data_IF_306656820758
#
_entry.id   IF_306656820758
#
_cell.length_a   1.000
_cell.length_b   1.000
_cell.length_c   1.000
_cell.angle_alpha   90.00
_cell.angle_beta   90.00
_cell.angle_gamma   90.00
#
_symmetry.space_group_name_H-M   'P 1'
#
loop_
_entity.id
_entity.type
_entity.pdbx_description
1 polymer ?
#
# COMPACT_ATOMS: atom_id res chain seq x y z
N UNK A 1 32.51 5.49 -12.58
CA UNK A 1 31.49 4.79 -11.70
C UNK A 1 31.85 5.39 -10.41
N UNK A 2 31.24 6.04 -9.91
CA UNK A 2 30.96 6.94 -8.68
C UNK A 2 31.55 5.48 -7.12
N UNK A 3 32.70 5.32 -6.80
CA UNK A 3 32.68 3.98 -5.45
C UNK A 3 32.02 4.95 -4.79
N UNK A 4 30.68 3.78 -4.28
CA UNK A 4 29.87 4.38 -3.07
C UNK A 4 30.71 4.17 -1.79
N UNK A 5 30.80 5.49 -0.93
CA UNK A 5 31.71 4.52 0.30
C UNK A 5 31.32 3.85 1.16
N UNK A 6 31.38 3.19 2.73
CA UNK A 6 31.32 1.98 3.14
C UNK A 6 29.84 2.24 4.19
N UNK A 7 30.24 3.77 4.47
CA UNK A 7 28.99 4.22 5.49
C UNK A 7 27.74 4.92 4.93
N UNK A 8 27.64 5.20 3.30
CA UNK A 8 26.53 5.57 2.68
C UNK A 8 26.44 4.22 2.27
N UNK A 9 26.76 2.96 2.16
CA UNK A 9 25.95 1.91 2.20
C UNK A 9 24.99 1.02 3.41
N UNK A 10 26.20 1.57 4.64
CA UNK A 10 25.10 1.48 5.59
C UNK A 10 24.11 1.95 5.95
N UNK A 11 24.05 3.28 5.59
CA UNK A 11 22.90 4.48 5.38
C UNK A 11 21.59 4.45 4.83
N UNK A 12 22.07 3.50 3.45
CA UNK A 12 20.97 2.91 2.75
C UNK A 12 20.85 1.53 3.05
N UNK A 13 21.39 1.01 3.87
CA UNK A 13 20.56 -0.22 4.66
C UNK A 13 19.56 -0.25 5.62
N UNK A 14 20.05 0.90 6.37
CA UNK A 14 19.08 1.51 7.05
C UNK A 14 17.89 2.67 6.63
N UNK A 15 18.49 3.06 5.96
CA UNK A 15 16.86 4.78 5.46
C UNK A 15 16.47 4.44 4.29
N UNK A 16 16.90 3.44 2.97
CA UNK A 16 16.62 3.27 2.01
C UNK A 16 17.08 4.46 0.58
N UNK A 17 18.41 5.23 1.63
CA UNK A 17 18.60 6.71 0.64
C UNK A 17 20.06 6.49 0.87
N UNK A 18 20.48 6.49 -0.78
CA UNK A 18 22.02 6.58 -0.55
C UNK A 18 22.69 8.18 -0.52
N UNK A 19 21.89 9.30 -0.79
CA UNK A 19 22.60 10.23 -1.11
C UNK A 19 21.35 11.09 -0.01
N UNK A 20 21.68 12.31 0.53
CA UNK A 20 21.23 13.57 1.14
C UNK A 20 20.39 14.08 0.06
N UNK A 21 19.38 15.02 0.37
CA UNK A 21 18.23 15.30 -0.95
C UNK A 21 19.25 16.85 -0.83
N UNK A 22 20.06 17.27 -0.58
CA UNK A 22 20.86 18.54 -0.88
C UNK A 22 22.22 18.02 -2.09
N UNK A 23 22.00 16.89 -1.76
CA UNK A 23 23.33 15.93 -2.67
C UNK A 23 22.39 15.55 -4.27
N UNK A 24 21.15 15.46 -3.59
CA UNK A 24 20.21 15.27 -5.42
C UNK A 24 19.87 16.20 -6.12
N UNK A 25 20.80 16.81 -7.10
CA UNK A 25 20.53 18.55 -7.98
C UNK A 25 19.13 17.28 -8.73
N UNK A 26 18.05 17.18 -7.98
CA UNK A 26 16.62 16.83 -8.59
C UNK A 26 16.39 15.85 -9.63
N UNK A 27 15.63 15.29 -10.47
CA UNK A 27 15.77 14.73 -11.61
C UNK A 27 16.53 15.62 -12.69
N UNK A 28 15.79 16.55 -12.63
CA UNK A 28 16.80 17.39 -13.54
C UNK A 28 17.99 17.24 -13.43
N UNK A 29 18.87 17.02 -13.00
CA UNK A 29 20.21 16.80 -12.77
C UNK A 29 20.55 15.50 -13.20
N UNK A 30 19.59 14.75 -13.37
CA UNK A 30 19.81 12.98 -14.12
C UNK A 30 20.52 13.07 -15.31
N UNK A 31 21.26 11.79 -15.65
CA UNK A 31 21.70 12.03 -16.91
C UNK A 31 20.58 11.51 -18.04
N UNK A 32 20.58 12.11 -19.08
CA UNK A 32 19.67 11.90 -20.20
C UNK A 32 18.85 10.07 -20.17
N UNK A 33 19.60 9.61 -20.18
CA UNK A 33 19.44 7.63 -19.98
C UNK A 33 19.36 7.32 -18.88
N UNK A 34 18.72 8.04 -18.09
CA UNK A 34 18.38 7.54 -16.48
C UNK A 34 16.91 7.14 -16.93
N UNK A 35 16.34 6.09 -15.88
CA UNK A 35 15.68 5.90 -16.28
C UNK A 35 14.26 6.58 -14.64
N UNK A 36 13.64 7.17 -15.00
CA UNK A 36 12.68 7.94 -14.63
C UNK A 36 10.98 6.96 -14.12
N UNK A 37 10.47 6.46 -15.24
CA UNK A 37 9.48 5.66 -15.27
C UNK A 37 9.74 4.58 -15.23
N UNK A 38 10.42 3.43 -14.48
CA UNK A 38 10.38 1.61 -14.52
C UNK A 38 9.19 1.21 -15.01
N UNK A 39 8.04 1.21 -14.47
CA UNK A 39 6.90 0.23 -15.36
C UNK A 39 6.60 0.71 -16.96
N UNK A 40 6.94 1.62 -17.09
CA UNK A 40 6.60 1.56 -19.10
C UNK A 40 8.42 2.13 -19.75
N UNK A 41 9.26 1.86 -18.94
CA UNK A 41 10.83 2.20 -19.34
C UNK A 41 11.07 3.69 -19.80
N UNK A 42 10.83 4.75 -19.40
CA UNK A 42 10.65 5.78 -19.68
C UNK A 42 12.20 6.44 -18.99
N UNK A 43 12.69 7.15 -20.41
CA UNK A 43 13.76 7.98 -19.44
C UNK A 43 13.86 8.86 -18.95
N UNK A 44 14.94 10.02 -18.50
CA UNK A 44 14.37 11.44 -18.51
C UNK A 44 14.31 11.86 -20.15
N UNK A 45 15.29 11.59 -20.76
CA UNK A 45 15.69 12.39 -22.10
C UNK A 45 14.44 12.44 -22.84
N UNK A 46 13.82 11.40 -22.58
CA UNK A 46 12.31 11.27 -23.77
C UNK A 46 11.37 11.98 -22.92
N UNK A 47 11.35 12.38 -21.23
CA UNK A 47 10.68 13.23 -20.75
C UNK A 47 11.01 14.81 -21.24
N UNK A 48 12.09 15.28 -20.81
CA UNK A 48 12.62 16.42 -21.72
C UNK A 48 12.03 16.68 -22.67
N UNK A 49 12.35 15.82 -23.61
CA UNK A 49 11.56 16.10 -25.42
C UNK A 49 10.44 16.67 -24.73
N UNK A 50 9.50 16.24 -24.34
CA UNK A 50 8.32 15.91 -24.24
C UNK A 50 7.66 17.43 -23.36
N UNK A 51 8.62 17.51 -22.72
CA UNK A 51 8.54 18.81 -21.98
C UNK A 51 9.17 20.34 -23.32
N UNK A 52 10.01 19.87 -23.87
CA UNK A 52 10.77 21.12 -24.44
C UNK A 52 9.42 20.96 -25.98
N UNK A 53 8.45 20.22 -25.92
CA UNK A 53 7.34 20.04 -27.09
C UNK A 53 5.97 21.10 -26.66
N UNK A 54 6.30 21.01 -25.13
CA UNK A 54 5.22 22.41 -24.78
C UNK A 54 4.55 21.29 -23.54
N UNK A 55 5.01 20.57 -23.51
CA UNK A 55 4.07 19.69 -22.04
C UNK A 55 4.59 20.66 -20.58
N UNK A 56 3.19 21.19 -20.01
CA UNK A 56 3.68 21.52 -18.64
C UNK A 56 3.11 20.89 -17.40
N UNK A 57 2.51 19.92 -17.30
CA UNK A 57 2.11 19.33 -16.37
C UNK A 57 1.87 17.58 -16.61
N UNK A 58 1.98 16.81 -15.48
CA UNK A 58 1.82 15.59 -15.55
C UNK A 58 1.00 14.72 -16.67
N UNK A 59 -0.22 15.32 -16.70
CA UNK A 59 -1.06 14.63 -17.30
C UNK A 59 -0.85 14.83 -18.50
N UNK A 60 0.04 16.04 -19.20
CA UNK A 60 0.32 15.89 -20.68
C UNK A 60 1.49 14.62 -20.97
N UNK A 61 2.40 15.08 -19.52
CA UNK A 61 3.46 13.70 -19.75
C UNK A 61 2.80 12.31 -19.59
N UNK A 62 1.93 12.14 -18.75
CA UNK A 62 1.54 11.04 -19.00
C UNK A 62 0.34 10.69 -20.29
N UNK A 63 0.29 11.45 -20.96
CA UNK A 63 -0.61 11.22 -22.19
C UNK A 63 0.54 10.96 -23.29
N UNK A 64 1.59 11.95 -23.73
CA UNK A 64 2.37 12.02 -24.82
C UNK A 64 3.47 10.13 -24.77
N UNK A 65 3.93 10.18 -23.19
CA UNK A 65 5.29 9.15 -22.72
C UNK A 65 4.32 8.46 -22.46
N UNK A 66 3.18 7.82 -21.79
CA UNK A 66 3.07 6.74 -21.06
C UNK A 66 3.36 6.85 -19.51
N UNK A 67 3.97 7.75 -19.39
CA UNK A 67 4.66 7.97 -18.00
C UNK A 67 3.38 7.76 -16.98
N UNK A 68 3.92 7.35 -15.83
CA UNK A 68 2.72 7.58 -14.34
C UNK A 68 1.63 6.61 -14.78
N UNK A 69 1.23 6.02 -15.77
CA UNK A 69 0.10 5.80 -16.10
C UNK A 69 0.04 4.43 -15.56
N UNK A 70 0.77 3.39 -14.83
CA UNK A 70 0.34 2.37 -14.49
C UNK A 70 0.82 2.49 -12.89
N UNK A 71 1.67 2.60 -12.38
CA UNK A 71 1.61 2.67 -10.71
C UNK A 71 1.83 4.31 -10.18
N UNK A 72 2.04 4.96 -10.57
CA UNK A 72 2.05 6.90 -10.29
C UNK A 72 3.12 6.83 -9.47
N UNK A 73 3.84 5.94 -9.30
CA UNK A 73 4.94 5.99 -8.08
C UNK A 73 6.56 6.90 -9.00
N UNK A 74 6.19 7.38 -10.23
CA UNK A 74 7.21 8.39 -10.81
C UNK A 74 6.35 9.95 -10.89
N UNK A 75 5.36 10.42 -9.92
CA UNK A 75 4.40 11.59 -10.57
C UNK A 75 5.29 12.47 -9.59
N UNK A 76 6.21 12.28 -7.98
CA UNK A 76 6.44 13.33 -7.63
C UNK A 76 7.84 13.56 -8.90
N UNK A 77 8.73 12.35 -9.17
CA UNK A 77 9.68 12.76 -10.02
C UNK A 77 9.22 13.53 -10.87
N UNK A 78 8.18 13.40 -12.00
CA UNK A 78 7.71 14.13 -12.95
C UNK A 78 7.37 15.67 -12.32
N UNK A 79 6.99 16.24 -11.32
CA UNK A 79 6.73 16.99 -10.60
C UNK A 79 7.70 17.79 -10.63
N UNK A 80 9.12 17.41 -9.55
CA UNK A 80 10.15 17.76 -10.26
C UNK A 80 11.10 18.39 -11.54
N UNK A 81 10.95 17.72 -12.14
CA UNK A 81 10.89 18.02 -13.88
C UNK A 81 10.45 18.81 -14.49
N UNK A 82 9.41 18.88 -13.82
CA UNK A 82 8.24 20.44 -14.78
C UNK A 82 8.70 21.32 -13.73
N UNK A 83 9.56 21.12 -12.54
CA UNK A 83 9.48 22.75 -12.09
C UNK A 83 8.94 22.99 -10.59
N UNK A 84 7.90 22.04 -10.32
CA UNK A 84 6.82 21.76 -9.57
C UNK A 84 7.56 21.57 -8.15
N UNK A 85 7.59 22.05 -7.30
CA UNK A 85 8.40 20.99 -6.39
C UNK A 85 7.03 20.84 -4.79
N UNK A 86 5.85 21.37 -5.67
CA UNK A 86 4.58 21.30 -4.50
C UNK A 86 4.28 19.57 -4.75
N UNK A 87 4.23 18.57 -4.07
CA UNK A 87 3.47 17.20 -4.63
C UNK A 87 1.69 17.44 -3.78
N UNK A 88 1.11 18.00 -4.83
CA UNK A 88 -0.21 17.49 -5.01
C UNK A 88 -0.76 16.42 -3.98
N UNK A 89 -1.04 16.87 -2.76
CA UNK A 89 -2.15 15.86 -1.82
C UNK A 89 -2.67 15.09 -3.03
N UNK A 90 -3.13 13.85 -2.40
CA UNK A 90 -3.85 12.83 -2.84
C UNK A 90 -4.88 12.89 -2.19
N UNK A 91 -6.07 13.39 -2.46
CA UNK A 91 -7.54 13.81 -2.14
C UNK A 91 -7.85 12.62 -1.27
N UNK A 92 -7.99 11.50 -1.48
CA UNK A 92 -8.18 9.86 -0.44
C UNK A 92 -6.70 9.56 0.71
N UNK A 93 -5.93 10.83 1.06
CA UNK A 93 -4.52 10.21 1.67
C UNK A 93 -5.31 10.71 3.48
N UNK A 94 -5.99 11.44 3.71
CA UNK A 94 -6.33 11.45 5.20
C UNK A 94 -7.78 10.26 5.42
N UNK A 95 -8.45 10.16 4.67
CA UNK A 95 -9.41 8.92 4.73
C UNK A 95 -8.44 7.36 4.59
N UNK A 96 -7.32 7.35 3.92
CA UNK A 96 -6.56 6.14 3.94
C UNK A 96 -6.23 6.28 5.01
N UNK A 97 -5.36 6.96 5.47
CA UNK A 97 -4.41 7.38 6.80
C UNK A 97 -5.11 6.69 7.80
N UNK A 98 -6.48 7.39 7.93
CA UNK A 98 -7.66 7.17 8.79
C UNK A 98 -7.95 5.67 8.90
N UNK A 99 -8.43 5.39 7.84
CA UNK A 99 -8.54 4.01 7.83
C UNK A 99 -7.61 2.56 8.55
N UNK A 100 -6.31 3.08 7.92
CA UNK A 100 -5.19 2.60 8.17
C UNK A 100 -4.52 2.67 9.30
N UNK A 101 -4.89 3.60 9.98
CA UNK A 101 -4.59 3.57 11.82
C UNK A 101 -5.92 2.42 12.43
N UNK A 102 -7.10 2.80 12.19
CA UNK A 102 -7.89 2.29 12.80
C UNK A 102 -7.73 1.05 12.56
N UNK A 103 -7.43 0.26 11.65
CA UNK A 103 -6.84 -0.87 11.22
C UNK A 103 -6.08 -1.58 12.02
N UNK A 104 -4.97 -0.48 12.28
CA UNK A 104 -3.96 -1.04 12.59
C UNK A 104 -3.98 -1.29 14.48
N UNK A 105 -4.76 -0.18 15.28
CA UNK A 105 -5.29 0.04 16.28
C UNK A 105 -5.95 -1.23 17.02
N UNK A 106 -7.24 -1.87 15.93
CA UNK A 106 -7.98 -2.85 15.79
C UNK A 106 -7.18 -4.31 15.95
N UNK A 107 -6.01 -4.03 14.84
CA UNK A 107 -4.84 -5.26 15.14
C UNK A 107 -4.24 -5.33 16.45
N UNK A 108 -3.58 -4.21 16.95
CA UNK A 108 -2.91 -4.78 18.12
C UNK A 108 -3.85 -4.76 19.51
N UNK A 109 -5.42 -3.83 19.71
CA UNK A 109 -6.02 -4.22 20.21
C UNK A 109 -6.37 -5.91 20.66
N UNK A 110 -6.42 -6.49 19.39
CA UNK A 110 -7.05 -7.78 19.36
C UNK A 110 -5.72 -8.94 19.97
N UNK A 111 -4.47 -8.31 19.92
CA UNK A 111 -3.51 -9.38 20.84
C UNK A 111 -3.41 -8.85 22.23
N UNK A 112 -4.17 -7.92 22.76
CA UNK A 112 -4.33 -7.54 24.11
C UNK A 112 -5.42 -8.22 24.76
N UNK A 113 -4.56 -8.90 25.45
CA UNK A 113 -5.70 -10.14 26.78
C UNK A 113 -6.69 -9.17 27.48
N UNK A 114 -7.39 -8.32 26.80
CA UNK A 114 -8.45 -7.51 27.71
C UNK A 114 -9.65 -8.32 28.16
N UNK A 115 -9.96 -8.90 28.87
CA UNK A 115 -10.62 -9.23 30.39
C UNK A 115 -11.88 -8.59 30.79
N UNK A 116 -12.93 -8.18 29.31
CA UNK A 116 -13.85 -7.63 29.42
C UNK A 116 -14.65 -8.03 30.61
N UNK A 117 -15.03 -7.77 31.52
CA UNK A 117 -16.24 -8.78 32.53
C UNK A 117 -17.66 -8.18 31.94
N UNK A 118 -18.34 -9.43 31.31
CA UNK A 118 -19.48 -9.19 31.01
C UNK A 118 -20.75 -10.03 31.74
N UNK A 119 -21.61 -8.80 32.38
CA UNK A 119 -22.85 -9.46 32.80
C UNK A 119 -22.87 -10.83 32.47
N UNK A 120 -23.42 -11.96 32.89
CA UNK A 120 -23.46 -13.12 32.48
C UNK A 120 -24.87 -13.13 31.62
N UNK A 121 -26.19 -12.07 31.83
CA UNK A 121 -27.00 -12.05 30.50
C UNK A 121 -26.66 -11.32 29.19
N UNK A 122 -25.71 -10.48 29.02
CA UNK A 122 -24.88 -9.88 28.29
C UNK A 122 -23.81 -11.24 27.23
N UNK A 123 -23.34 -11.86 28.26
CA UNK A 123 -22.90 -13.30 27.81
C UNK A 123 -23.79 -14.34 27.09
N UNK A 124 -25.13 -14.79 27.68
CA UNK A 124 -25.82 -15.48 27.08
C UNK A 124 -26.19 -14.64 25.64
N UNK A 125 -26.65 -13.37 25.50
CA UNK A 125 -27.57 -12.88 23.87
C UNK A 125 -26.12 -12.38 23.03
N UNK A 126 -24.81 -12.25 22.78
CA UNK A 126 -23.69 -12.00 22.46
C UNK A 126 -23.30 -14.08 21.77
N UNK A 127 -23.93 -14.15 20.89
CA UNK A 127 -23.54 -15.49 20.59
C UNK A 127 -22.57 -15.66 19.49
N UNK A 128 -21.31 -15.12 19.71
CA UNK A 128 -20.09 -15.29 19.52
C UNK A 128 -19.54 -16.43 18.91
N UNK A 129 -19.94 -17.50 19.80
CA UNK A 129 -19.59 -18.88 19.51
C UNK A 129 -20.38 -19.85 18.14
N UNK A 130 -21.65 -19.21 18.16
CA UNK A 130 -22.28 -19.60 16.80
C UNK A 130 -21.63 -19.41 15.78
N UNK A 131 -21.30 -18.08 15.20
CA UNK A 131 -20.21 -17.81 14.36
C UNK A 131 -18.65 -18.68 13.68
N UNK A 132 -18.38 -19.46 15.27
CA UNK A 132 -17.21 -20.09 14.84
C UNK A 132 -17.06 -22.00 15.00
N UNK A 133 -18.24 -22.23 15.44
CA UNK A 133 -19.11 -23.47 15.46
C UNK A 133 -19.95 -23.64 14.57
N UNK A 134 -20.82 -23.01 13.45
CA UNK A 134 -21.73 -23.23 12.65
C UNK A 134 -20.79 -23.50 11.28
N UNK A 135 -20.64 -25.00 11.06
CA UNK A 135 -19.90 -24.91 9.71
C UNK A 135 -20.34 -24.19 8.44
N UNK A 136 -21.55 -23.30 8.19
CA UNK A 136 -22.21 -22.58 7.38
C UNK A 136 -21.52 -21.56 7.10
N UNK A 137 -21.66 -20.57 8.42
CA UNK A 137 -20.96 -19.27 8.61
C UNK A 137 -19.20 -19.56 8.10
N UNK A 138 -18.98 -20.70 8.38
CA UNK A 138 -17.17 -20.93 8.61
C UNK A 138 -16.72 -21.09 7.16
N UNK A 139 -17.87 -21.51 6.34
CA UNK A 139 -17.69 -21.79 4.97
C UNK A 139 -18.00 -20.59 4.07
N UNK A 140 -18.94 -19.74 4.51
CA UNK A 140 -19.28 -18.29 3.59
C UNK A 140 -18.09 -17.36 4.10
N UNK A 141 -17.69 -17.16 5.57
CA UNK A 141 -16.71 -16.64 5.83
C UNK A 141 -15.21 -16.38 5.34
N UNK A 142 -15.02 -18.08 5.32
CA UNK A 142 -13.53 -18.32 4.31
C UNK A 142 -13.74 -18.20 3.06
N UNK A 143 -15.03 -18.38 2.05
CA UNK A 143 -14.82 -18.14 0.75
C UNK A 143 -14.60 -16.73 0.67
N UNK A 144 -15.45 -15.58 1.46
CA UNK A 144 -15.17 -14.21 1.36
C UNK A 144 -14.31 -14.04 1.75
N UNK A 145 -13.44 -14.53 3.10
CA UNK A 145 -11.68 -14.58 2.91
C UNK A 145 -11.02 -14.76 1.66
N UNK A 146 -11.07 -15.80 1.06
CA UNK A 146 -10.15 -16.10 -0.16
C UNK A 146 -10.20 -15.16 -1.42
N UNK A 147 -11.92 -14.58 -1.81
CA UNK A 147 -12.40 -13.85 -2.78
C UNK A 147 -11.69 -12.17 -1.90
N UNK A 148 -11.53 -12.12 -0.86
CA UNK A 148 -10.72 -10.39 -1.14
C UNK A 148 -9.07 -10.69 -0.34
N UNK A 149 -8.90 -12.10 -0.32
CA UNK A 149 -7.62 -12.19 -0.79
C UNK A 149 -6.59 -11.96 -1.88
N UNK A 150 -8.12 -12.54 -2.79
CA UNK A 150 -7.31 -12.75 -4.74
C UNK A 150 -7.49 -10.99 -4.59
N UNK A 151 -8.67 -10.22 -4.40
CA UNK A 151 -8.78 -9.50 -4.80
C UNK A 151 -7.67 -7.82 -4.37
N UNK A 152 -7.37 -8.56 -2.90
CA UNK A 152 -5.49 -7.85 -2.44
C UNK A 152 -4.29 -8.30 -3.55
N UNK A 153 -4.68 -9.26 -3.69
CA UNK A 153 -3.26 -9.81 -4.84
C UNK A 153 -3.38 -9.36 -6.14
N UNK A 154 -4.30 -8.65 -6.75
CA UNK A 154 -5.13 -7.96 -8.40
C UNK A 154 -4.10 -6.49 -8.44
N UNK A 155 -3.57 -6.22 -7.12
CA UNK A 155 -3.10 -4.56 -7.18
C UNK A 155 -1.54 -5.41 -7.66
N UNK A 156 -1.06 -6.14 -7.04
CA UNK A 156 0.33 -6.94 -7.08
C UNK A 156 0.00 -7.12 -8.67
N UNK A 157 -0.72 -8.14 -9.25
CA UNK A 157 -0.45 -8.42 -10.19
C UNK A 157 -0.78 -7.26 -11.80
N UNK A 158 -1.64 -6.01 -11.22
CA UNK A 158 -1.51 -4.88 -11.81
C UNK A 158 -0.46 -3.98 -12.55
N UNK A 159 0.60 -4.38 -11.15
CA UNK A 159 2.15 -3.93 -11.15
C UNK A 159 3.02 -4.50 -12.69
N UNK A 160 2.65 -5.92 -11.78
CA UNK A 160 3.29 -6.70 -13.16
C UNK A 160 2.98 -6.53 -14.02
N UNK A 161 1.72 -7.00 -15.13
CA UNK A 161 0.89 -6.53 -16.13
C UNK A 161 0.76 -5.47 -16.60
N UNK A 162 1.94 -5.13 -17.62
CA UNK A 162 2.17 -3.93 -17.74
C UNK A 162 0.44 -3.17 -18.90
N UNK A 163 -0.16 -4.49 -19.49
CA UNK A 163 -1.57 -4.08 -20.19
C UNK A 163 -2.61 -3.40 -19.26
N UNK A 164 -3.08 -4.33 -17.98
CA UNK A 164 -3.72 -3.92 -17.40
C UNK A 164 -3.64 -2.49 -16.80
N UNK A 165 -4.11 -1.37 -17.77
CA UNK A 165 -4.12 0.26 -17.53
C UNK A 165 -5.49 0.73 -17.15
N UNK A 166 -6.00 -0.73 -16.60
CA UNK A 166 -7.92 -0.01 -16.31
C UNK A 166 -7.93 0.56 -14.97
N UNK A 167 -8.57 1.75 -14.98
CA UNK A 167 -8.74 2.70 -13.70
C UNK A 167 -7.32 3.61 -13.30
N UNK A 168 -7.94 4.46 -12.36
CA UNK A 168 -6.66 4.92 -11.97
C UNK A 168 -6.04 4.56 -10.68
N UNK A 169 -4.62 4.44 -10.72
CA UNK A 169 -3.76 3.76 -9.77
C UNK A 169 -4.52 4.31 -7.93
N UNK A 170 -4.56 5.26 -8.02
CA UNK A 170 -5.20 5.95 -6.56
C UNK A 170 -6.28 5.31 -6.32
N UNK A 171 -7.48 4.77 -7.44
CA UNK A 171 -8.75 4.39 -6.83
C UNK A 171 -8.02 2.74 -6.28
N UNK A 172 -7.58 2.17 -7.18
CA UNK A 172 -6.57 0.75 -7.07
C UNK A 172 -6.27 0.66 -5.77
N UNK A 173 -5.74 1.67 -4.84
CA UNK A 173 -4.94 1.86 -3.67
C UNK A 173 -6.41 1.92 -2.83
N UNK A 174 -7.04 3.05 -3.37
CA UNK A 174 -8.24 3.05 -2.33
C UNK A 174 -8.72 1.70 -2.08
N UNK A 175 -9.15 0.95 -3.27
CA UNK A 175 -10.04 -0.29 -2.94
C UNK A 175 -8.86 -1.27 -2.06
N UNK A 176 -7.61 -1.27 -2.24
CA UNK A 176 -6.74 -2.17 -1.29
C UNK A 176 -6.74 -1.92 -0.07
N UNK A 177 -7.31 -0.83 0.60
CA UNK A 177 -6.59 -0.43 1.99
C UNK A 177 -8.41 -0.63 2.36
N UNK A 178 -9.25 -0.66 1.76
CA UNK A 178 -10.58 -1.01 2.20
C UNK A 178 -10.72 -2.54 2.17
N UNK A 179 -10.57 -3.01 1.08
CA UNK A 179 -10.34 -4.64 0.96
C UNK A 179 -9.63 -5.09 2.25
N UNK A 180 -8.30 -4.42 2.93
CA UNK A 180 -7.56 -4.70 3.76
C UNK A 180 -8.17 -4.95 5.18
N UNK A 181 -8.87 -3.52 5.52
CA UNK A 181 -9.79 -3.20 6.44
C UNK A 181 -10.72 -4.59 6.38
N UNK A 182 -11.72 -5.17 5.15
CA UNK A 182 -12.76 -5.37 5.35
C UNK A 182 -12.36 -7.09 6.09
N UNK A 183 -11.27 -7.20 5.09
CA UNK A 183 -10.61 -8.35 5.28
C UNK A 183 -9.92 -8.92 6.85
N UNK A 184 -9.40 -8.17 7.88
CA UNK A 184 -9.65 -7.80 8.92
C UNK A 184 -10.74 -8.30 9.87
N UNK A 185 -11.61 -7.79 9.37
CA UNK A 185 -13.18 -7.59 10.07
C UNK A 185 -13.76 -8.92 10.02
N UNK A 186 -13.67 -9.51 8.48
CA UNK A 186 -14.50 -10.88 8.43
C UNK A 186 -13.18 -12.22 8.84
N UNK A 187 -11.95 -11.79 9.06
CA UNK A 187 -10.85 -12.11 9.73
C UNK A 187 -11.37 -12.83 11.35
N UNK A 188 -11.38 -11.83 11.63
CA UNK A 188 -11.90 -11.48 13.62
C UNK A 188 -13.19 -12.59 13.71
N UNK A 189 -14.38 -11.94 12.65
CA UNK A 189 -15.69 -13.02 12.46
C UNK A 189 -15.60 -14.41 12.33
N UNK A 190 -14.35 -14.70 11.62
CA UNK A 190 -14.14 -15.92 11.44
C UNK A 190 -13.66 -17.14 12.25
N UNK A 191 -12.98 -16.68 12.99
CA UNK A 191 -12.08 -17.01 13.95
C UNK A 191 -12.82 -16.80 15.75
N UNK A 192 -13.81 -16.12 15.37
CA UNK A 192 -14.53 -16.14 16.78
C UNK A 192 -13.87 -14.91 17.73
N UNK A 193 -13.05 -14.32 17.23
CA UNK A 193 -12.23 -13.51 18.48
C UNK A 193 -10.91 -14.18 18.72
N UNK A 194 -10.96 -15.42 18.10
CA UNK A 194 -9.41 -16.13 18.49
C UNK A 194 -8.75 -15.87 18.22
N UNK A 195 -7.55 -15.98 18.84
CA UNK A 195 -6.07 -15.48 17.96
C UNK A 195 -5.55 -17.45 17.46
N UNK A 196 -6.26 -18.55 17.71
CA UNK A 196 -5.63 -19.54 17.52
C UNK A 196 -4.22 -19.90 18.08
N UNK A 197 -4.18 -21.32 17.95
CA UNK A 197 -2.74 -22.14 18.40
C UNK A 197 -2.19 -22.75 17.64
N UNK A 198 -0.81 -22.79 17.86
CA UNK A 198 0.30 -23.94 16.77
C UNK A 198 0.03 -22.71 15.69
N UNK A 199 0.07 -23.45 14.76
CA UNK A 199 0.25 -23.08 13.19
C UNK A 199 -1.07 -21.90 12.75
N UNK A 200 -1.98 -22.14 13.26
CA UNK A 200 -2.92 -20.92 13.14
C UNK A 200 -2.62 -19.62 13.95
N UNK A 201 -2.36 -19.57 15.29
CA UNK A 201 -1.62 -18.22 15.86
C UNK A 201 -0.12 -17.81 14.78
N UNK A 202 0.58 -18.73 14.48
CA UNK A 202 1.83 -18.31 13.53
C UNK A 202 1.04 -17.59 12.19
N UNK A 203 0.15 -18.25 11.33
CA UNK A 203 -0.34 -17.48 10.67
C UNK A 203 -1.13 -16.29 10.59
N UNK A 204 -1.73 -15.79 11.98
CA UNK A 204 -2.32 -14.76 12.42
C UNK A 204 -1.21 -14.02 12.62
N UNK A 205 0.08 -13.95 13.43
CA UNK A 205 0.89 -12.91 13.15
C UNK A 205 1.64 -12.50 12.19
N UNK A 206 1.58 -13.30 11.11
CA UNK A 206 1.84 -12.92 9.86
C UNK A 206 0.85 -12.37 8.95
N UNK A 207 -0.11 -12.34 9.34
CA UNK A 207 -1.59 -11.63 8.77
C UNK A 207 -1.63 -10.52 9.02
N UNK A 208 -1.49 -10.15 10.56
CA UNK A 208 -1.03 -8.84 11.28
C UNK A 208 0.03 -8.25 11.01
N UNK A 209 1.45 -9.06 11.08
CA UNK A 209 2.23 -8.17 10.22
C UNK A 209 2.13 -7.58 9.31
N UNK A 210 1.19 -8.01 8.06
CA UNK A 210 1.70 -7.86 6.67
C UNK A 210 0.88 -6.68 6.59
N UNK A 211 -0.35 -6.67 7.37
CA UNK A 211 -1.28 -5.78 8.06
C UNK A 211 -0.95 -4.27 8.53
N UNK A 212 -0.39 -4.06 9.45
CA UNK A 212 0.72 -3.22 9.86
C UNK A 212 1.68 -2.67 9.49
N UNK A 213 2.51 -3.26 8.38
CA UNK A 213 3.36 -3.18 7.78
C UNK A 213 2.58 -2.01 6.17
N UNK A 214 1.49 -2.41 5.62
CA UNK A 214 0.38 -1.93 4.73
C UNK A 214 -0.07 -0.90 5.42
N UNK A 215 -0.55 -0.25 6.75
CA UNK A 215 -0.86 0.76 7.13
C UNK A 215 0.40 1.72 7.33
N UNK A 216 1.35 1.25 7.76
CA UNK A 216 2.51 2.26 7.55
C UNK A 216 3.18 2.55 6.47
N UNK A 217 3.07 1.98 5.70
CA UNK A 217 3.31 2.44 4.02
C UNK A 217 2.16 2.99 3.81
N UNK A 218 0.89 3.43 4.18
CA UNK A 218 -0.19 3.65 3.68
C UNK A 218 -0.68 5.21 4.62
N UNK A 219 0.63 5.23 5.55
CA UNK A 219 0.28 6.83 6.46
C UNK A 219 0.96 7.64 5.92
N UNK A 220 2.90 6.79 5.34
CA UNK A 220 3.88 7.57 4.60
C UNK A 220 3.49 8.69 3.70
N UNK A 221 2.92 7.92 2.73
CA UNK A 221 2.44 8.68 0.90
C UNK A 221 1.11 9.92 1.00
#
# INVERSE_FOLDING_TARGET
RRRVRPWRALRFRLTGTLWSAEDEGGVAGWPAAAMVCNCKGISRGELTKAVDQGCSNVACLAERTGASTVCGSCKPMLNQLLGDTAIAPVPAAPVLAGAALIAALATLLWFLPVVIPYAETVQASLRFDELWRNSLYKQISGFVLLGLSVLLGVVSLRKRVRRLTWGSFDGWRAVHVLSGVLTLAVLVAHTGFRTGENLNFFLMMVFSGLLLAGAAASAVV
#
